data_IF_180461735364
#
_entry.id   IF_180461735364
#
_cell.length_a   1.000
_cell.length_b   1.000
_cell.length_c   1.000
_cell.angle_alpha   90.00
_cell.angle_beta   90.00
_cell.angle_gamma   90.00
#
_symmetry.space_group_name_H-M   'P 1'
#
loop_
_entity.id
_entity.type
_entity.pdbx_description
1 polymer ?
#
# COMPACT_ATOMS: atom_id res chain seq x y z
N UNK A 1 0.55 16.46 32.82
CA UNK A 1 0.16 15.05 33.30
C UNK A 1 -0.72 14.79 33.08
N UNK A 2 -1.01 14.59 31.51
CA UNK A 2 -2.15 13.97 31.22
C UNK A 2 -1.36 13.45 29.58
N UNK A 3 -0.58 12.32 29.55
CA UNK A 3 -0.65 11.40 28.31
C UNK A 3 -1.14 10.01 28.82
N UNK A 4 -2.21 9.80 29.58
CA UNK A 4 -2.71 8.32 29.56
C UNK A 4 -3.74 8.23 28.75
N UNK A 5 -3.97 8.23 27.72
CA UNK A 5 -5.60 8.05 26.95
C UNK A 5 -4.96 8.50 25.08
N UNK A 6 -3.84 7.24 24.98
CA UNK A 6 -3.59 7.08 23.14
C UNK A 6 -3.36 5.83 23.37
N UNK A 7 -4.92 4.61 23.42
CA UNK A 7 -4.80 3.70 22.35
C UNK A 7 -3.63 3.66 21.37
N UNK A 8 -2.71 3.08 21.33
CA UNK A 8 -1.67 3.63 19.45
C UNK A 8 -2.72 3.24 18.69
N UNK A 9 -3.49 4.32 17.61
CA UNK A 9 -3.94 4.18 16.57
C UNK A 9 -2.89 3.50 15.50
N UNK A 10 -3.21 2.93 14.71
CA UNK A 10 -2.46 2.24 13.80
C UNK A 10 -1.71 3.26 12.99
N UNK A 11 -0.34 3.44 12.92
CA UNK A 11 -0.19 4.65 12.22
C UNK A 11 0.04 5.23 10.84
N UNK A 12 -1.50 4.12 10.69
CA UNK A 12 -1.19 4.64 8.60
C UNK A 12 -3.13 4.38 8.94
N UNK A 13 -3.31 5.02 7.52
CA UNK A 13 -5.05 5.17 7.57
C UNK A 13 -5.26 4.26 6.14
N UNK A 14 -6.33 3.84 6.09
CA UNK A 14 -6.96 2.48 5.05
C UNK A 14 -7.54 3.64 4.34
N UNK A 15 -8.24 3.05 3.21
CA UNK A 15 -9.19 3.54 2.15
C UNK A 15 -9.34 1.90 0.94
N UNK A 16 -10.94 1.97 0.25
CA UNK A 16 -11.32 0.82 -0.60
C UNK A 16 -10.68 1.10 -1.72
N UNK A 17 -9.51 0.05 -2.33
CA UNK A 17 -9.21 -0.19 -3.44
C UNK A 17 -9.89 0.92 -4.34
N UNK A 18 -11.23 0.52 -4.65
CA UNK A 18 -11.81 1.32 -5.86
C UNK A 18 -11.62 3.12 -5.96
N UNK A 19 -11.36 3.41 -4.85
CA UNK A 19 -11.31 4.97 -4.62
C UNK A 19 -10.13 5.39 -4.96
N UNK A 20 -9.35 4.51 -5.42
CA UNK A 20 -7.59 4.69 -5.83
C UNK A 20 -7.76 5.63 -7.18
N UNK A 21 -8.68 5.30 -8.04
CA UNK A 21 -8.96 6.46 -9.26
C UNK A 21 -9.33 7.85 -9.12
N UNK A 22 -9.50 8.03 -7.95
CA UNK A 22 -10.12 9.23 -7.40
C UNK A 22 -8.97 10.13 -6.94
N UNK A 23 -7.88 9.61 -6.67
CA UNK A 23 -6.79 10.67 -6.28
C UNK A 23 -5.64 10.65 -7.30
N UNK A 24 -5.18 12.29 -7.56
CA UNK A 24 -4.29 12.86 -8.30
C UNK A 24 -2.86 12.23 -8.03
N UNK A 25 -2.23 11.90 -9.25
CA UNK A 25 -0.73 11.52 -9.06
C UNK A 25 -0.72 10.95 -8.01
N UNK A 26 -0.93 9.58 -7.15
CA UNK A 26 -0.78 8.80 -6.14
C UNK A 26 0.77 7.93 -6.69
N UNK A 27 1.54 7.70 -5.54
CA UNK A 27 1.86 6.85 -5.07
C UNK A 27 1.69 5.30 -4.79
N UNK A 28 1.46 4.74 -5.68
CA UNK A 28 0.69 3.20 -5.76
C UNK A 28 1.97 2.31 -5.27
N UNK A 29 1.83 1.65 -4.58
CA UNK A 29 3.05 0.02 -4.46
C UNK A 29 2.16 -0.95 -4.17
N UNK A 30 2.30 -1.72 -5.14
CA UNK A 30 1.89 -3.01 -4.95
C UNK A 30 2.85 -4.24 -4.24
N UNK A 31 2.84 -5.05 -3.22
CA UNK A 31 3.24 -5.84 -2.98
C UNK A 31 3.27 -7.63 -3.00
N UNK A 32 2.32 -7.38 -3.90
CA UNK A 32 2.06 -9.15 -4.35
C UNK A 32 3.26 -9.89 -5.06
N UNK A 33 3.07 -10.66 -4.77
CA UNK A 33 4.84 -11.34 -5.78
C UNK A 33 4.33 -11.44 -7.42
N UNK A 34 5.62 -11.79 -8.16
CA UNK A 34 5.45 -11.33 -9.61
C UNK A 34 4.69 -12.45 -10.09
N UNK A 35 4.29 -13.87 -9.75
CA UNK A 35 3.53 -14.89 -10.39
C UNK A 35 2.32 -13.97 -10.33
N UNK A 36 1.61 -13.15 -8.99
CA UNK A 36 0.48 -12.39 -8.73
C UNK A 36 0.30 -11.35 -9.42
N UNK A 37 1.05 -10.79 -10.26
CA UNK A 37 0.90 -9.57 -10.98
C UNK A 37 0.80 -9.83 -12.64
N UNK A 38 1.26 -10.95 -13.03
CA UNK A 38 0.81 -11.42 -14.28
C UNK A 38 -0.71 -10.97 -14.63
N UNK A 39 -1.90 -10.98 -13.69
CA UNK A 39 -3.18 -10.95 -14.21
C UNK A 39 -3.59 -9.85 -14.29
N UNK A 40 -2.24 -8.57 -14.07
CA UNK A 40 -2.60 -7.14 -13.78
C UNK A 40 -2.21 -6.28 -13.01
N UNK A 41 -1.79 -5.45 -12.75
CA UNK A 41 -1.52 -4.17 -11.88
C UNK A 41 -2.27 -3.15 -12.44
N UNK A 42 -3.04 -1.97 -11.40
CA UNK A 42 -2.88 -0.66 -11.36
C UNK A 42 -2.35 0.30 -12.55
N UNK A 43 -2.50 0.93 -13.37
CA UNK A 43 -1.76 1.74 -14.21
C UNK A 43 -0.84 2.39 -12.92
N UNK A 44 0.99 2.88 -13.34
CA UNK A 44 1.68 3.34 -12.62
C UNK A 44 1.90 3.01 -11.58
N UNK A 45 1.69 1.57 -11.26
CA UNK A 45 2.00 0.72 -9.33
C UNK A 45 3.38 0.51 -9.59
N UNK A 46 4.01 0.78 -8.51
CA UNK A 46 5.59 0.32 -8.66
C UNK A 46 5.34 -1.08 -7.98
N UNK A 47 5.70 -1.89 -8.33
CA UNK A 47 5.74 -3.32 -7.69
C UNK A 47 7.06 -3.54 -7.43
N UNK A 48 6.93 -3.93 -5.63
CA UNK A 48 8.06 -4.42 -4.89
C UNK A 48 7.10 -5.67 -4.06
N UNK A 49 7.76 -6.79 -4.38
CA UNK A 49 7.07 -8.21 -3.98
C UNK A 49 7.39 -8.28 -1.74
N UNK A 50 6.18 -8.29 -1.19
CA UNK A 50 6.37 -8.31 0.43
C UNK A 50 7.69 -8.78 1.14
N UNK A 51 7.78 -9.69 -0.03
CA UNK A 51 8.96 -10.45 0.38
C UNK A 51 10.63 -10.11 0.37
N UNK A 52 10.38 -8.40 -0.37
CA UNK A 52 11.64 -7.63 -0.74
C UNK A 52 11.68 -6.35 -0.25
N UNK A 53 10.48 -6.09 0.37
CA UNK A 53 10.18 -4.80 0.22
C UNK A 53 11.20 -4.31 1.80
N UNK A 54 11.88 -5.07 2.80
CA UNK A 54 12.47 -4.84 3.59
C UNK A 54 13.77 -4.55 3.54
N UNK A 55 14.22 -4.69 2.08
CA UNK A 55 15.69 -4.41 1.74
C UNK A 55 15.46 -3.14 0.49
N UNK A 56 14.23 -3.24 -0.08
CA UNK A 56 13.99 -1.94 -1.04
C UNK A 56 13.29 -0.36 -0.57
N UNK A 57 12.97 -0.47 0.77
CA UNK A 57 12.55 0.58 1.38
C UNK A 57 13.10 1.94 1.01
N UNK A 58 14.46 2.18 0.82
CA UNK A 58 15.34 3.30 0.35
C UNK A 58 14.64 3.85 -1.18
N UNK A 59 14.35 2.92 -1.85
CA UNK A 59 13.33 3.36 -3.49
C UNK A 59 12.33 4.22 -2.99
N UNK A 60 11.52 3.95 -1.50
CA UNK A 60 10.13 4.62 -1.81
C UNK A 60 10.27 5.93 -1.17
N UNK A 61 9.67 7.03 -1.46
CA UNK A 61 8.96 8.44 -0.99
C UNK A 61 9.09 8.66 -0.14
N UNK A 62 9.91 9.72 0.87
CA UNK A 62 9.23 9.94 2.00
C UNK A 62 8.59 10.90 2.57
N UNK A 63 8.10 11.98 0.93
CA UNK A 63 7.79 13.37 1.07
C UNK A 63 6.45 12.74 0.53
N UNK A 64 5.68 11.83 -0.06
CA UNK A 64 4.54 11.21 -0.38
C UNK A 64 3.86 10.20 0.35
N UNK A 65 2.59 10.75 0.32
CA UNK A 65 1.68 9.24 0.65
C UNK A 65 1.90 7.84 -0.17
N UNK A 66 1.89 6.77 0.61
CA UNK A 66 1.98 5.42 -0.22
C UNK A 66 0.78 5.09 -0.35
N UNK A 67 0.34 4.56 -1.16
CA UNK A 67 -1.02 3.58 -1.28
C UNK A 67 -0.49 2.23 -1.54
N UNK A 68 -0.50 2.00 -0.96
CA UNK A 68 -0.07 0.11 -0.75
C UNK A 68 -1.04 -1.05 -0.71
N UNK A 69 -0.96 -1.54 -2.37
CA UNK A 69 -1.73 -2.77 -2.87
C UNK A 69 -1.63 -3.72 -2.27
N UNK A 70 -2.21 -4.93 -2.23
CA UNK A 70 -1.96 -6.47 -2.30
C UNK A 70 -3.51 -7.39 -3.14
N UNK A 71 -2.90 -8.35 -3.20
CA UNK A 71 -4.77 -9.20 -3.30
C UNK A 71 -5.58 -8.94 -3.09
N UNK A 72 -5.29 -9.03 -1.19
CA UNK A 72 -7.04 -8.85 -0.51
C UNK A 72 -7.11 -7.80 0.16
N UNK A 73 -5.92 -7.08 0.96
CA UNK A 73 -5.89 -6.20 1.95
C UNK A 73 -4.66 -6.25 3.26
N UNK A 74 -4.49 -7.82 3.32
CA UNK A 74 -4.11 -8.49 4.47
C UNK A 74 -2.56 -8.04 4.50
N UNK A 75 -1.66 -8.23 3.34
CA UNK A 75 -0.27 -8.21 3.04
C UNK A 75 0.03 -6.29 3.02
N UNK A 76 -0.90 -6.06 2.27
CA UNK A 76 -0.67 -3.89 2.29
C UNK A 76 -0.66 -3.72 3.78
N UNK A 77 -1.75 -4.14 4.54
CA UNK A 77 -1.81 -3.82 6.20
C UNK A 77 -0.74 -4.09 6.78
N UNK A 78 0.27 -5.27 6.22
CA UNK A 78 1.26 -5.48 7.35
C UNK A 78 2.00 -4.88 6.88
N UNK A 79 2.54 -4.35 5.60
CA UNK A 79 3.61 -3.39 5.15
C UNK A 79 3.14 -1.73 5.33
N UNK A 80 1.87 -1.68 5.53
CA UNK A 80 2.02 -0.03 6.15
C UNK A 80 2.33 -0.43 7.36
N UNK A 81 2.08 -1.20 8.60
CA UNK A 81 2.42 -0.89 9.77
C UNK A 81 3.97 -1.14 9.55
N UNK A 82 4.80 -1.90 8.91
CA UNK A 82 5.79 -2.15 9.05
C UNK A 82 6.58 -0.59 8.29
N UNK A 83 5.91 0.14 7.18
CA UNK A 83 6.21 0.91 6.66
C UNK A 83 6.13 2.51 7.32
N UNK A 84 5.27 2.42 8.23
CA UNK A 84 4.51 3.58 9.58
C UNK A 84 5.79 3.27 10.33
N UNK A 85 6.26 2.07 10.89
CA UNK A 85 7.40 2.13 11.92
C UNK A 85 8.51 2.54 11.71
N UNK A 86 9.07 2.89 10.19
CA UNK A 86 9.95 3.80 9.74
C UNK A 86 9.79 5.19 9.38
N UNK A 87 8.72 5.54 9.67
CA UNK A 87 8.35 7.01 9.72
C UNK A 87 7.72 7.29 8.05
N UNK A 88 7.50 6.48 7.43
CA UNK A 88 6.82 6.63 5.76
C UNK A 88 4.97 6.98 6.27
N UNK A 89 4.45 7.59 5.21
CA UNK A 89 3.02 8.00 5.38
C UNK A 89 2.34 6.71 4.52
N UNK A 90 1.44 5.76 4.81
CA UNK A 90 1.03 5.19 3.97
C UNK A 90 -0.20 5.29 4.46
N UNK A 91 -1.26 4.35 3.31
CA UNK A 91 -1.87 3.75 2.87
C UNK A 91 -2.85 2.73 2.67
N UNK A 92 -3.31 1.72 3.62
CA UNK A 92 -3.66 0.30 3.04
C UNK A 92 -4.76 0.52 2.21
N UNK A 93 -4.73 -0.22 0.76
CA UNK A 93 -5.98 -0.05 -0.21
C UNK A 93 -6.66 -1.76 0.11
N UNK A 94 -8.04 -1.14 1.09
CA UNK A 94 -8.54 -2.48 1.49
C UNK A 94 -9.35 -2.75 0.67
N UNK A 95 -9.58 -4.75 0.13
CA UNK A 95 -10.09 -5.60 -0.91
C UNK A 95 -9.22 -5.43 -1.65
N UNK A 96 -7.80 -5.14 -2.02
CA UNK A 96 -6.85 -5.04 -2.70
C UNK A 96 -7.52 -5.59 -4.10
N UNK A 97 -6.58 -5.41 -5.30
CA UNK A 97 -6.56 -6.05 -6.41
C UNK A 97 -7.83 -7.27 -6.68
N UNK A 98 -8.06 -8.00 -5.61
CA UNK A 98 -9.47 -8.73 -5.72
C UNK A 98 -10.83 -7.86 -5.93
N UNK A 99 -10.96 -6.94 -5.50
CA UNK A 99 -12.04 -6.24 -5.35
C UNK A 99 -12.14 -4.68 -6.25
N UNK A 100 -10.77 -4.86 -7.18
CA UNK A 100 -11.12 -3.64 -7.62
C UNK A 100 -11.49 -3.91 -9.18
N UNK A 101 -12.44 -3.03 -9.25
CA UNK A 101 -12.97 -2.97 -10.32
C UNK A 101 -12.51 -2.32 -12.17
N UNK A 102 -11.28 -1.44 -11.41
CA UNK A 102 -10.68 -0.21 -12.49
C UNK A 102 -10.15 -0.86 -13.88
N UNK A 103 -9.46 -0.02 -14.48
CA UNK A 103 -8.63 -0.80 -15.81
C UNK A 103 -6.97 -1.02 -15.12
N UNK A 104 -6.43 -2.52 -15.78
CA UNK A 104 -5.51 -2.72 -14.99
C UNK A 104 -4.83 -2.83 -16.47
N UNK A 105 -3.41 -3.02 -16.23
CA UNK A 105 -1.74 -3.11 -17.40
C UNK A 105 -1.14 -4.25 -16.42
N UNK A 106 -1.03 -5.10 -18.06
CA UNK A 106 0.01 -5.89 -17.89
C UNK A 106 1.32 -6.03 -17.04
N UNK A 107 1.46 -6.31 -15.92
CA UNK A 107 2.57 -6.11 -15.68
C UNK A 107 3.92 -6.70 -15.37
#
# INVERSE_FOLDING_TARGET
MFEFLRGERPSFSSMDINEVDTLENPFLLDVRELDETAEGIIEGAHLIPLSQLLGQIDQLPKDKEIYVICRSGNRSRRACAFLSDRGFQCVNMTGGMKNYTGPTVRG
#
